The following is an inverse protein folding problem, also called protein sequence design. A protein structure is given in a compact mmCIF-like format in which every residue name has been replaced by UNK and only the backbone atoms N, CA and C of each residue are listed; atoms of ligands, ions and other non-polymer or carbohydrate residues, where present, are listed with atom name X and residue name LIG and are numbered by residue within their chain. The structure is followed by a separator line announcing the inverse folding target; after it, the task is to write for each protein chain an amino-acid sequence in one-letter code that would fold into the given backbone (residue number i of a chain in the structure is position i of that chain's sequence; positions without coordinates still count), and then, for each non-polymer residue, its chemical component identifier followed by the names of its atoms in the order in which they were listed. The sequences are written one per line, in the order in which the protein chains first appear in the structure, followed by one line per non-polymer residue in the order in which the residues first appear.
data_IF_904347994407
#
_entry.id   IF_904347994407
#
_cell.length_a   1.000
_cell.length_b   1.000
_cell.length_c   1.000
_cell.angle_alpha   90.00
_cell.angle_beta   90.00
_cell.angle_gamma   90.00
#
_symmetry.space_group_name_H-M   'P 1'
#
loop_
_entity.id
_entity.type
_entity.pdbx_description
1 polymer ?
#
# COMPACT_ATOMS: atom_id res chain seq x y z
N UNK A 1 -12.29 -9.75 -6.20
CA UNK A 1 -11.49 -8.78 -6.49
C UNK A 1 -11.48 -7.66 -5.82
N UNK A 2 -11.61 -7.59 -4.30
CA UNK A 2 -12.59 -6.75 -3.56
C UNK A 2 -12.03 -7.01 -2.04
N UNK A 3 -10.23 -6.19 -1.52
CA UNK A 3 -10.05 -5.52 -0.30
C UNK A 3 -8.84 -5.13 -0.29
N UNK A 4 -9.55 -3.78 -1.27
CA UNK A 4 -8.27 -2.76 -0.38
C UNK A 4 -9.21 -1.44 -1.02
N UNK A 5 -9.72 -0.67 0.35
CA UNK A 5 -10.39 0.25 0.11
C UNK A 5 -11.35 0.79 1.58
N UNK A 6 -11.52 0.10 2.01
CA UNK A 6 -11.76 0.39 3.52
C UNK A 6 -11.40 -0.15 4.64
N UNK A 7 -10.28 0.15 4.98
CA UNK A 7 -9.16 0.95 6.15
C UNK A 7 -9.38 -0.47 6.78
N UNK A 8 -9.31 -1.64 6.29
CA UNK A 8 -9.46 -3.35 6.93
C UNK A 8 -8.24 -3.12 7.08
N UNK A 9 -7.24 -3.03 8.24
CA UNK A 9 -5.92 -3.42 9.07
C UNK A 9 -5.56 -4.86 8.78
N UNK A 10 -6.70 -5.92 9.26
CA UNK A 10 -6.51 -6.73 9.38
C UNK A 10 -6.34 -7.73 8.02
N UNK A 11 -7.06 -7.28 6.59
CA UNK A 11 -7.06 -7.71 5.82
C UNK A 11 -5.82 -7.49 5.16
N UNK A 12 -5.64 -6.40 5.20
CA UNK A 12 -3.92 -5.40 4.66
C UNK A 12 -2.95 -6.22 5.23
N UNK A 13 -2.87 -6.74 7.00
CA UNK A 13 -2.17 -7.99 7.64
C UNK A 13 -2.13 -9.03 7.22
N UNK A 14 -2.82 -9.31 6.96
CA UNK A 14 -3.14 -10.61 6.38
C UNK A 14 -2.60 -11.00 4.73
N UNK A 15 -2.79 -9.88 4.02
CA UNK A 15 -2.65 -9.95 2.84
C UNK A 15 -0.41 -9.96 2.27
N UNK A 16 -0.02 -9.29 3.96
CA UNK A 16 1.20 -8.92 3.69
C UNK A 16 1.84 -10.60 4.09
N UNK A 17 3.22 -10.51 3.18
CA UNK A 17 4.06 -11.93 3.32
C UNK A 17 5.73 -11.23 4.22
N UNK A 18 5.70 -10.44 4.05
CA UNK A 18 6.71 -9.71 4.93
C UNK A 18 6.32 -8.51 5.83
N UNK A 19 6.59 -8.59 7.18
CA UNK A 19 6.57 -7.67 8.25
C UNK A 19 7.63 -6.48 7.58
N UNK A 20 8.57 -6.75 7.01
CA UNK A 20 9.87 -5.74 6.58
C UNK A 20 9.50 -4.83 5.71
N UNK A 21 8.62 -5.21 4.80
CA UNK A 21 8.56 -5.38 2.96
C UNK A 21 8.06 -3.89 3.02
N UNK A 22 7.42 -2.80 3.95
CA UNK A 22 6.74 -1.70 3.64
C UNK A 22 8.20 -1.03 3.70
N UNK A 23 8.19 0.18 3.13
CA UNK A 23 9.03 1.64 2.87
C UNK A 23 8.10 3.02 2.48
N UNK A 24 8.52 4.27 3.48
CA UNK A 24 8.42 4.92 2.58
C UNK A 24 9.68 5.52 2.19
N UNK A 25 9.22 5.54 0.21
CA UNK A 25 10.04 5.76 -0.85
C UNK A 25 10.47 4.75 -0.79
N UNK A 26 11.89 4.76 -1.40
CA UNK A 26 12.29 3.21 -2.01
C UNK A 26 13.14 3.06 -0.90
N UNK A 27 13.61 3.39 0.20
CA UNK A 27 14.61 2.64 1.37
C UNK A 27 14.51 2.74 2.87
N UNK A 28 13.41 4.07 2.91
CA UNK A 28 12.96 4.17 4.23
C UNK A 28 12.52 3.27 5.49
N UNK A 29 12.77 1.85 6.15
CA UNK A 29 11.94 1.15 6.47
C UNK A 29 10.57 1.71 7.21
N UNK A 30 8.98 0.88 7.06
CA UNK A 30 8.23 1.74 7.60
C UNK A 30 7.46 0.30 8.34
N UNK A 31 6.82 0.97 9.89
CA UNK A 31 5.90 -0.04 10.05
C UNK A 31 4.45 0.16 9.40
N UNK A 32 3.94 -0.84 9.78
CA UNK A 32 2.58 -0.73 9.09
C UNK A 32 1.45 -0.11 9.29
N UNK A 33 1.84 0.00 11.13
CA UNK A 33 0.83 1.17 11.94
C UNK A 33 1.25 2.61 11.12
N UNK A 34 2.64 3.41 10.83
CA UNK A 34 3.18 4.11 10.14
C UNK A 34 2.02 4.59 9.08
N UNK A 35 2.27 3.65 8.26
CA UNK A 35 1.52 3.30 6.66
C UNK A 35 0.33 3.39 7.35
N UNK A 36 -0.50 3.18 8.15
CA UNK A 36 -2.03 2.82 8.34
C UNK A 36 -2.17 4.70 8.81
N UNK A 37 -1.56 4.60 9.48
CA UNK A 37 -1.73 6.60 10.19
C UNK A 37 -1.55 7.26 8.93
N UNK A 38 -0.68 7.33 8.00
CA UNK A 38 -0.50 8.36 6.73
C UNK A 38 -1.54 7.93 5.83
N UNK A 39 -2.12 6.84 5.97
CA UNK A 39 -3.25 6.26 5.15
C UNK A 39 -4.86 6.63 6.08
N UNK A 40 -4.47 7.09 6.89
CA UNK A 40 -6.21 7.81 7.62
C UNK A 40 -6.71 9.03 6.91
N UNK A 41 -7.83 8.50 6.85
CA UNK A 41 -8.59 9.86 6.07
C UNK A 41 -8.47 9.56 4.88
N UNK A 42 -7.27 8.59 4.11
CA UNK A 42 -7.60 9.02 2.35
C UNK A 42 -8.10 7.96 1.80
N UNK A 43 -8.63 8.90 0.49
CA UNK A 43 -9.29 8.44 -0.67
C UNK A 43 -8.41 7.59 -1.83
N UNK A 44 -8.70 6.85 -2.54
CA UNK A 44 -7.95 6.28 -3.98
C UNK A 44 -8.46 6.73 -4.74
N UNK A 45 -7.36 7.49 -5.86
CA UNK A 45 -8.54 8.26 -6.78
C UNK A 45 -8.04 7.16 -8.51
N UNK A 46 -7.32 6.47 -8.10
CA UNK A 46 -6.82 6.01 -9.23
C UNK A 46 -5.89 4.50 -8.96
N UNK A 47 -6.03 3.41 -10.09
CA UNK A 47 -5.42 2.39 -9.58
C UNK A 47 -4.53 1.89 -10.85
N UNK A 48 -3.58 1.35 -11.22
CA UNK A 48 -2.98 0.88 -12.39
C UNK A 48 -2.29 -0.20 -12.31
N UNK A 49 -2.84 -1.37 -12.76
CA UNK A 49 -1.86 -2.64 -12.52
C UNK A 49 -0.82 -2.89 -13.95
N UNK A 50 0.34 -3.44 -13.40
CA UNK A 50 1.27 -3.66 -14.49
C UNK A 50 2.05 -5.09 -14.15
N UNK A 51 2.19 -6.14 -14.67
CA UNK A 51 2.78 -7.77 -14.11
C UNK A 51 2.02 -8.07 -12.65
N UNK A 52 2.90 -8.30 -12.09
CA UNK A 52 2.84 -8.17 -10.27
C UNK A 52 2.55 -6.86 -9.53
N UNK A 53 2.87 -6.01 -9.92
CA UNK A 53 2.78 -4.59 -9.30
C UNK A 53 1.73 -3.53 -9.83
N UNK A 54 0.95 -3.13 -8.74
CA UNK A 54 -0.25 -1.94 -8.58
C UNK A 54 0.34 -1.04 -8.03
N UNK A 55 -0.29 -0.03 -8.76
CA UNK A 55 0.36 2.00 -8.76
C UNK A 55 -0.95 2.31 -8.36
N UNK A 56 -1.19 2.99 -7.19
CA UNK A 56 -2.49 3.43 -6.26
C UNK A 56 -2.45 4.86 -6.09
N UNK A 57 -2.66 5.79 -6.39
CA UNK A 57 -3.18 7.13 -6.36
C UNK A 57 -3.40 7.63 -4.85
N UNK A 58 -3.04 8.20 -3.67
CA UNK A 58 -3.88 8.43 -2.55
C UNK A 58 -4.14 10.21 -2.59
N UNK A 59 -4.99 10.29 -2.03
CA UNK A 59 -5.39 11.34 -1.93
C UNK A 59 -5.87 11.41 -0.44
N UNK A 60 -4.67 12.15 0.82
CA UNK A 60 -5.03 12.01 1.58
C UNK A 60 -5.23 13.68 2.52
N UNK A 61 -5.28 14.15 3.31
CA UNK A 61 -5.84 15.19 4.07
C UNK A 61 -4.57 15.95 4.10
N UNK A 62 -3.17 15.17 4.75
CA UNK A 62 -1.27 15.44 4.26
C UNK A 62 -1.22 16.04 3.35
N UNK A 63 -1.64 15.18 2.08
CA UNK A 63 -1.10 15.68 0.80
C UNK A 63 -1.46 13.98 -0.26
N UNK A 64 -1.02 14.28 -1.24
CA UNK A 64 -0.97 13.42 -2.46
C UNK A 64 0.17 12.46 -1.95
N UNK A 65 -0.04 10.84 -2.44
CA UNK A 65 0.67 10.47 -2.60
C UNK A 65 0.44 9.51 -3.46
N UNK A 66 1.85 8.01 -3.44
CA UNK A 66 1.32 7.02 -4.75
C UNK A 66 2.07 5.81 -3.98
N UNK A 67 1.05 5.22 -3.84
CA UNK A 67 1.03 3.72 -2.90
C UNK A 67 1.62 2.69 -4.08
N UNK A 68 2.65 1.81 -4.09
CA UNK A 68 2.87 1.11 -4.93
C UNK A 68 3.08 -0.87 -4.14
N UNK A 69 2.36 -1.57 -4.71
CA UNK A 69 2.45 -2.91 -3.92
C UNK A 69 2.57 -4.01 -5.00
N UNK A 70 3.58 -4.69 -4.87
CA UNK A 70 3.94 -5.97 -5.37
C UNK A 70 3.62 -7.28 -4.94
N UNK A 71 2.78 -7.63 -5.69
CA UNK A 71 2.13 -8.71 -5.36
C UNK A 71 2.78 -9.77 -5.87
N UNK A 72 2.59 -11.50 -5.15
CA UNK A 72 3.30 -12.16 -5.95
C UNK A 72 3.00 -12.50 -7.31
N UNK A 73 3.66 -14.03 -7.79
CA UNK A 73 3.26 -13.80 -9.40
C UNK A 73 1.86 -14.37 -9.30
N UNK A 74 1.50 -15.27 -8.36
CA UNK A 74 -0.37 -15.42 -8.19
C UNK A 74 -0.76 -14.49 -7.74
N UNK A 75 -1.29 -13.62 -7.40
CA UNK A 75 -1.67 -12.39 -7.09
C UNK A 75 -2.33 -12.12 -6.11
N UNK A 76 -1.95 -13.35 -4.69
CA UNK A 76 -2.93 -13.78 -3.46
C UNK A 76 -2.22 -13.30 -2.59
N UNK A 77 -0.80 -12.48 -2.22
CA UNK A 77 -0.01 -12.25 -1.32
C UNK A 77 0.58 -10.44 -1.44
N UNK A 78 0.42 -9.71 -0.90
CA UNK A 78 1.28 -8.70 -1.54
C UNK A 78 2.65 -8.63 -0.63
N UNK A 79 3.98 -8.38 -1.24
CA UNK A 79 5.05 -9.22 -1.03
C UNK A 79 6.31 -7.52 -0.69
N UNK A 80 5.55 -6.47 -1.41
CA UNK A 80 6.27 -5.26 -0.87
C UNK A 80 5.21 -3.81 -0.90
N UNK A 81 5.32 -3.22 -0.15
CA UNK A 81 4.52 -1.90 -0.21
C UNK A 81 5.55 -0.82 -0.12
N UNK A 82 5.60 0.31 -1.19
CA UNK A 82 6.20 1.43 -0.88
C UNK A 82 5.52 2.54 -1.34
N UNK A 83 5.63 4.00 -0.03
CA UNK A 83 4.80 4.56 -0.06
C UNK A 83 5.36 5.67 -0.44
N UNK A 84 4.57 6.80 -1.15
CA UNK A 84 5.70 7.89 -1.82
C UNK A 84 4.66 9.27 -1.41
N UNK A 85 4.64 9.86 -0.34
CA UNK A 85 4.22 11.17 -0.10
C UNK A 85 5.01 12.19 -0.23
N UNK A 86 4.36 13.57 -0.48
CA UNK A 86 4.93 14.56 -0.72
C UNK A 86 5.11 15.59 0.00
#
# INVERSE_FOLDING_TARGET
MTAVGHGDRFTARQALVAKDAITFGDNEPARLADLIEHLDGASWTKMIGAGPTAAVSIDADRGRGVLFADLTRRGDAITRIRYFAR
#
